data_IF_719618755097
#
_entry.id   IF_719618755097
#
_cell.length_a   1.000
_cell.length_b   1.000
_cell.length_c   1.000
_cell.angle_alpha   90.00
_cell.angle_beta   90.00
_cell.angle_gamma   90.00
#
_symmetry.space_group_name_H-M   'P 1'
#
loop_
_entity.id
_entity.type
_entity.pdbx_description
1 polymer ?
#
# COMPACT_ATOMS: atom_id res chain seq x y z
N UNK A 1 7.33 -10.96 2.43
CA UNK A 1 6.19 -10.03 3.49
C UNK A 1 6.74 -8.90 2.86
N UNK A 2 6.03 -7.44 3.78
CA UNK A 2 6.29 -6.07 3.95
C UNK A 2 6.01 -5.49 4.82
N UNK A 3 6.81 -4.94 6.01
CA UNK A 3 6.13 -4.18 7.04
C UNK A 3 4.82 -3.50 6.99
N UNK A 4 3.50 -3.53 7.50
CA UNK A 4 2.73 -2.63 7.18
C UNK A 4 3.27 -1.20 7.03
N UNK A 5 3.95 -0.49 8.03
CA UNK A 5 4.17 0.72 8.20
C UNK A 5 4.95 1.11 6.52
N UNK A 6 5.59 0.75 6.24
CA UNK A 6 6.61 0.80 5.12
C UNK A 6 5.57 0.87 4.09
N UNK A 7 4.71 0.13 3.83
CA UNK A 7 3.22 -0.05 2.85
C UNK A 7 2.87 1.43 2.73
N UNK A 8 2.31 1.58 4.17
CA UNK A 8 1.43 2.83 4.48
C UNK A 8 2.44 4.15 4.61
N UNK A 9 3.56 4.56 4.24
CA UNK A 9 4.67 5.16 3.95
C UNK A 9 4.47 5.22 2.47
N UNK A 10 4.99 4.28 1.96
CA UNK A 10 4.65 3.98 0.08
C UNK A 10 3.29 4.79 -0.34
N UNK A 11 1.91 4.24 -0.04
CA UNK A 11 1.18 4.64 -0.42
C UNK A 11 1.03 6.29 -0.21
N UNK A 12 1.30 7.11 0.61
CA UNK A 12 1.32 8.32 0.99
C UNK A 12 2.03 9.04 0.34
N UNK A 13 3.32 8.72 -0.38
CA UNK A 13 4.05 9.21 -1.02
C UNK A 13 3.21 9.87 -2.67
N UNK A 14 1.81 8.29 -2.54
CA UNK A 14 1.41 8.50 -3.82
C UNK A 14 -0.12 9.30 -3.78
N UNK A 15 -0.12 10.33 -2.73
CA UNK A 15 -1.53 11.03 -2.84
C UNK A 15 -2.31 10.14 -1.84
N UNK A 16 -2.40 9.06 -0.96
CA UNK A 16 -3.28 8.26 -0.70
C UNK A 16 -3.32 9.11 1.15
N UNK A 17 -4.32 9.06 1.73
CA UNK A 17 -4.74 9.56 2.69
C UNK A 17 -5.49 8.55 4.00
N UNK A 18 -5.35 8.64 4.78
CA UNK A 18 -6.41 7.98 5.79
C UNK A 18 -7.33 8.40 5.73
N UNK A 19 -8.58 7.54 5.50
CA UNK A 19 -9.98 7.73 5.69
C UNK A 19 -11.01 7.33 6.42
N UNK A 20 -10.92 6.06 7.24
CA UNK A 20 -11.79 5.31 8.07
C UNK A 20 -11.05 4.01 8.43
N UNK A 21 -11.79 3.29 9.55
CA UNK A 21 -11.38 1.87 9.81
C UNK A 21 -12.91 1.24 9.66
N UNK A 22 -12.64 0.31 8.94
CA UNK A 22 -13.56 -0.98 9.04
C UNK A 22 -12.98 -2.26 9.27
N UNK A 23 -13.84 -2.63 10.22
CA UNK A 23 -13.03 -3.84 10.99
C UNK A 23 -12.07 -4.05 11.53
N UNK A 24 -11.00 -4.72 10.17
CA UNK A 24 -9.81 -5.71 10.01
C UNK A 24 -9.07 -4.83 9.20
N UNK A 25 -9.67 -3.59 8.49
CA UNK A 25 -8.26 -3.08 7.76
C UNK A 25 -8.96 -1.16 7.55
N UNK A 26 -7.71 -0.81 7.64
CA UNK A 26 -7.76 1.03 7.22
C UNK A 26 -7.79 1.31 5.50
N UNK A 27 -8.66 1.30 5.49
CA UNK A 27 -9.16 2.31 4.27
C UNK A 27 -8.29 3.58 3.89
N UNK A 28 -7.80 3.69 2.87
CA UNK A 28 -7.07 5.05 2.40
C UNK A 28 -7.65 5.27 0.97
N UNK A 29 -7.45 6.99 1.08
CA UNK A 29 -8.14 7.16 -0.29
C UNK A 29 -7.28 8.44 -1.04
N UNK A 30 -6.99 7.93 -2.74
CA UNK A 30 -6.25 8.79 -3.65
C UNK A 30 -7.26 10.25 -3.18
N UNK A 31 -5.89 11.63 -3.06
CA UNK A 31 -6.44 12.62 -3.43
C UNK A 31 -6.79 12.80 -4.92
N UNK A 32 -8.36 13.92 -4.79
CA UNK A 32 -8.65 14.06 -6.18
C UNK A 32 -9.01 12.85 -7.02
N UNK A 33 -9.35 11.55 -6.29
CA UNK A 33 -9.45 10.73 -7.07
C UNK A 33 -10.53 9.40 -6.24
N UNK A 34 -11.31 8.67 -7.17
CA UNK A 34 -11.99 7.66 -6.32
C UNK A 34 -11.53 6.45 -6.45
N UNK A 35 -10.27 6.28 -6.30
CA UNK A 35 -9.42 5.32 -5.68
C UNK A 35 -9.29 5.28 -4.42
N UNK A 36 -9.48 3.89 -4.02
CA UNK A 36 -9.03 3.62 -2.52
C UNK A 36 -8.46 2.53 -2.13
N UNK A 37 -7.68 2.22 -1.44
CA UNK A 37 -6.40 1.07 -0.87
C UNK A 37 -7.11 0.51 0.61
N UNK A 38 -7.27 -0.40 0.87
CA UNK A 38 -7.88 -1.20 1.82
C UNK A 38 -6.76 -1.97 2.62
N UNK A 39 -5.81 -1.55 3.26
CA UNK A 39 -4.68 -1.78 4.25
C UNK A 39 -5.07 -2.79 4.95
N UNK A 40 -4.94 -4.21 5.13
CA UNK A 40 -5.24 -5.20 6.57
C UNK A 40 -4.46 -4.18 8.12
N UNK A 41 -4.59 -4.91 8.62
CA UNK A 41 -4.31 -4.18 10.27
C UNK A 41 -3.13 -5.66 10.49
N UNK A 42 -2.69 -6.10 9.42
CA UNK A 42 -1.49 -7.15 9.50
C UNK A 42 -0.46 -6.56 9.73
N UNK A 43 0.91 -6.51 10.86
CA UNK A 43 1.94 -6.25 11.03
C UNK A 43 2.51 -6.28 9.59
N UNK A 44 2.54 -7.59 8.84
CA UNK A 44 3.28 -8.26 7.75
C UNK A 44 2.06 -8.13 7.08
N UNK A 45 2.59 -7.78 5.59
CA UNK A 45 1.77 -7.78 4.18
C UNK A 45 2.13 -8.91 3.90
N UNK A 46 1.65 -9.48 2.71
CA UNK A 46 1.63 -10.28 2.02
C UNK A 46 2.38 -9.17 0.31
N UNK A 47 3.35 -10.35 -0.65
CA UNK A 47 4.18 -9.29 -1.19
C UNK A 47 3.30 -9.33 -2.66
N UNK A 48 2.48 -10.41 -2.92
CA UNK A 48 1.32 -10.32 -3.53
C UNK A 48 0.16 -9.30 -3.61
N UNK A 49 0.00 -8.76 -2.62
CA UNK A 49 -1.12 -7.78 -1.75
C UNK A 49 -0.47 -6.41 -2.24
N UNK A 50 1.05 -6.42 -1.73
CA UNK A 50 1.43 -5.08 -1.89
C UNK A 50 1.36 -4.55 -3.45
N UNK A 51 2.01 -5.72 -4.04
CA UNK A 51 2.42 -5.25 -5.95
C UNK A 51 1.04 -5.16 -6.32
N UNK A 52 -0.32 -5.76 -6.18
CA UNK A 52 -1.01 -5.79 -6.68
C UNK A 52 -1.62 -4.49 -6.14
N UNK A 53 -1.47 -3.92 -5.28
CA UNK A 53 -2.06 -2.71 -4.16
C UNK A 53 -1.12 -1.31 -5.15
N UNK A 54 0.17 -1.51 -5.29
CA UNK A 54 0.64 -0.43 -6.07
C UNK A 54 0.72 -0.27 -7.70
N UNK A 55 0.19 -1.98 -8.08
CA UNK A 55 0.27 -1.66 -9.67
C UNK A 55 -1.43 -0.89 -9.61
N UNK A 56 -2.19 -0.80 -8.96
CA UNK A 56 -3.59 -0.65 -9.50
C UNK A 56 -3.84 1.04 -8.94
N UNK A 57 -2.33 1.75 -7.84
CA UNK A 57 -1.80 3.02 -7.47
C UNK A 57 -1.18 3.50 -8.74
N UNK A 58 -0.47 3.12 -9.36
CA UNK A 58 0.00 3.44 -11.19
C UNK A 58 1.60 3.16 -11.06
N UNK A 59 2.02 2.20 -10.50
CA UNK A 59 3.49 1.87 -10.13
C UNK A 59 4.04 1.31 -10.94
N UNK A 60 4.82 1.42 -11.83
CA UNK A 60 5.55 -0.05 -12.46
C UNK A 60 6.14 -1.05 -11.92
N UNK A 61 6.09 -2.14 -12.58
CA UNK A 61 6.74 -3.27 -12.82
C UNK A 61 8.25 -3.28 -11.50
N UNK A 62 8.86 -2.27 -11.70
CA UNK A 62 10.27 -1.78 -11.76
C UNK A 62 10.33 -1.37 -10.51
N UNK A 63 9.34 -0.32 -10.22
CA UNK A 63 9.30 0.50 -8.70
C UNK A 63 8.47 -0.60 -7.75
N UNK A 64 7.79 -1.45 -8.18
CA UNK A 64 6.99 -2.13 -7.25
C UNK A 64 8.36 -3.27 -6.93
N UNK A 65 9.43 -4.13 -7.71
CA UNK A 65 10.19 -5.55 -7.69
C UNK A 65 11.06 -4.05 -6.37
N UNK A 66 11.53 -2.69 -6.71
CA UNK A 66 12.76 -2.44 -5.81
C UNK A 66 11.82 -2.04 -4.62
N UNK A 67 10.30 -1.68 -4.70
CA UNK A 67 10.34 -1.85 -3.33
C UNK A 67 10.41 -2.84 -2.24
N UNK A 68 9.62 -3.97 -2.84
CA UNK A 68 9.39 -4.98 -2.12
C UNK A 68 10.86 -5.64 -1.68
N UNK A 69 11.97 -5.32 -2.30
CA UNK A 69 13.05 -5.72 -2.30
C UNK A 69 13.70 -5.01 -1.09
N UNK A 70 13.74 -3.55 -1.16
CA UNK A 70 13.91 -2.52 -0.30
C UNK A 70 13.63 -2.73 1.52
N UNK A 71 12.36 -3.29 1.37
CA UNK A 71 11.43 -3.77 2.50
C UNK A 71 11.81 -5.02 3.59
N UNK A 72 13.19 -5.49 2.49
CA UNK A 72 13.08 -6.69 3.25
C UNK A 72 14.54 -7.27 3.38
N UNK A 73 15.54 -5.97 2.76
CA UNK A 73 16.76 -6.02 3.00
C UNK A 73 16.72 -5.05 4.71
#
# INVERSE_FOLDING_TARGET
MVRRDSFINKIRELDYSYKTQQKRTYLYRRKNSTSYICVPMADLLEDEFVAHSLRQAGCTEEQIRTFIVVCKS
#
